data_IF_417151761856
#
_entry.id   IF_417151761856
#
_cell.length_a   1.000
_cell.length_b   1.000
_cell.length_c   1.000
_cell.angle_alpha   90.00
_cell.angle_beta   90.00
_cell.angle_gamma   90.00
#
_symmetry.space_group_name_H-M   'P 1'
#
loop_
_entity.id
_entity.type
_entity.pdbx_description
1 polymer ?
#
# COMPACT_ATOMS: atom_id res chain seq x y z
N UNK A 1 -1.42 -8.39 -24.64
CA UNK A 1 -2.04 -9.53 -24.11
C UNK A 1 -3.78 -9.10 -23.97
N UNK A 2 -4.40 -9.97 -24.57
CA UNK A 2 -6.13 -9.46 -24.32
C UNK A 2 -6.07 -10.21 -23.12
N UNK A 3 -6.90 -9.74 -22.44
CA UNK A 3 -7.67 -9.88 -20.92
C UNK A 3 -9.05 -10.75 -21.26
N UNK A 4 -9.54 -11.71 -21.09
CA UNK A 4 -10.14 -13.03 -21.86
C UNK A 4 -10.50 -14.03 -20.57
N UNK A 5 -12.08 -13.93 -20.68
CA UNK A 5 -12.59 -15.10 -19.05
C UNK A 5 -12.35 -16.24 -19.55
N UNK A 6 -12.27 -16.58 -20.86
CA UNK A 6 -11.99 -17.63 -21.60
C UNK A 6 -10.18 -18.06 -21.09
N UNK A 7 -9.92 -17.12 -21.04
CA UNK A 7 -7.69 -17.37 -20.73
C UNK A 7 -7.52 -17.70 -19.07
N UNK A 8 -8.91 -16.95 -18.18
CA UNK A 8 -8.68 -17.05 -16.92
C UNK A 8 -9.48 -18.37 -15.95
N UNK A 9 -9.79 -19.26 -15.97
CA UNK A 9 -9.70 -19.88 -14.90
C UNK A 9 -9.27 -20.29 -13.49
N UNK A 10 -10.52 -20.42 -12.76
CA UNK A 10 -9.90 -20.57 -10.72
C UNK A 10 -8.85 -19.37 -10.67
N UNK A 11 -9.43 -18.12 -11.48
CA UNK A 11 -9.09 -17.13 -10.69
C UNK A 11 -10.19 -16.06 -9.86
N UNK A 12 -9.27 -15.72 -8.51
CA UNK A 12 -10.87 -15.01 -7.75
C UNK A 12 -10.70 -13.19 -8.27
N UNK A 13 -11.60 -12.69 -7.55
CA UNK A 13 -12.03 -11.71 -8.21
C UNK A 13 -10.30 -10.75 -7.37
N UNK A 14 -10.02 -9.52 -7.91
CA UNK A 14 -8.56 -9.10 -7.34
C UNK A 14 -9.94 -8.16 -6.13
N UNK A 15 -9.29 -8.52 -4.70
CA UNK A 15 -9.94 -7.81 -3.63
C UNK A 15 -8.56 -8.07 -2.74
N UNK A 16 -8.68 -6.90 -1.44
CA UNK A 16 -7.43 -6.80 -0.31
C UNK A 16 -6.26 -6.56 -1.27
N UNK A 17 -5.96 -5.92 -2.25
CA UNK A 17 -5.09 -5.47 -3.18
C UNK A 17 -4.06 -6.57 -3.42
N UNK A 18 -4.31 -8.17 -3.42
CA UNK A 18 -3.87 -9.44 -3.72
C UNK A 18 -3.45 -9.81 -5.00
N UNK A 19 -3.80 -8.72 -6.05
CA UNK A 19 -3.10 -9.16 -7.76
C UNK A 19 -1.89 -9.56 -7.89
N UNK A 20 -0.99 -8.76 -7.49
CA UNK A 20 0.36 -9.22 -7.22
C UNK A 20 0.76 -10.69 -6.59
N UNK A 21 0.52 -10.49 -5.39
CA UNK A 21 0.60 -11.83 -4.59
C UNK A 21 0.18 -13.14 -5.35
N UNK A 22 -1.27 -13.30 -5.46
CA UNK A 22 -1.89 -14.29 -6.70
C UNK A 22 -1.36 -14.11 -7.92
N UNK A 23 -1.60 -13.50 -8.81
CA UNK A 23 -1.16 -13.40 -9.83
C UNK A 23 0.18 -12.99 -10.63
N UNK A 24 0.92 -12.93 -9.61
CA UNK A 24 2.55 -12.81 -9.71
C UNK A 24 2.91 -13.52 -9.60
N UNK A 25 2.45 -14.23 -8.45
CA UNK A 25 3.29 -15.67 -7.76
C UNK A 25 3.15 -16.97 -8.48
N UNK A 26 1.57 -17.14 -9.36
CA UNK A 26 1.13 -17.48 -10.81
C UNK A 26 2.18 -17.68 -11.60
N UNK A 27 2.39 -16.59 -12.11
CA UNK A 27 2.96 -15.49 -13.33
C UNK A 27 5.17 -16.58 -13.07
N UNK A 28 5.29 -15.97 -11.91
CA UNK A 28 6.49 -16.64 -11.57
C UNK A 28 6.90 -18.31 -11.44
N UNK A 29 5.82 -18.94 -11.06
CA UNK A 29 6.03 -20.18 -10.97
C UNK A 29 5.30 -21.10 -12.33
N UNK A 30 4.69 -20.23 -13.17
CA UNK A 30 4.45 -20.48 -14.83
C UNK A 30 6.31 -20.53 -15.53
N UNK A 31 7.12 -19.29 -15.10
CA UNK A 31 8.14 -19.01 -15.88
C UNK A 31 9.57 -20.02 -14.68
N UNK A 32 8.93 -20.70 -13.92
CA UNK A 32 10.18 -21.17 -13.33
C UNK A 32 9.74 -22.83 -14.30
N UNK A 33 8.94 -23.27 -14.48
CA UNK A 33 8.88 -24.08 -15.06
C UNK A 33 9.33 -24.29 -16.64
N UNK A 34 9.15 -22.78 -17.60
CA UNK A 34 9.98 -22.40 -18.28
C UNK A 34 11.16 -22.62 -18.51
N UNK A 35 11.87 -21.79 -17.43
CA UNK A 35 13.38 -21.82 -17.04
C UNK A 35 13.74 -23.35 -16.54
N UNK A 36 13.21 -23.88 -15.98
CA UNK A 36 13.34 -25.84 -16.02
C UNK A 36 13.49 -26.13 -17.27
N UNK A 37 12.70 -26.11 -18.58
CA UNK A 37 13.05 -27.02 -19.40
C UNK A 37 14.12 -26.10 -20.37
N UNK A 38 14.04 -24.53 -20.91
CA UNK A 38 15.11 -24.17 -20.97
C UNK A 38 17.02 -24.93 -19.97
N UNK A 39 16.91 -24.69 -18.99
CA UNK A 39 17.68 -24.77 -18.52
C UNK A 39 18.37 -26.70 -18.61
N UNK A 40 17.79 -27.63 -18.24
CA UNK A 40 17.67 -28.59 -18.83
C UNK A 40 18.32 -28.79 -20.24
N UNK A 41 17.58 -28.15 -21.50
CA UNK A 41 17.98 -27.96 -22.76
C UNK A 41 19.50 -27.59 -23.20
N UNK A 42 19.66 -26.43 -22.15
CA UNK A 42 20.96 -25.72 -22.60
C UNK A 42 21.83 -26.77 -21.57
N UNK A 43 21.56 -27.38 -20.78
CA UNK A 43 22.88 -28.06 -19.68
C UNK A 43 23.37 -29.48 -20.68
N UNK A 44 22.73 -29.68 -21.70
CA UNK A 44 22.94 -30.72 -22.65
C UNK A 44 23.60 -29.89 -23.90
N UNK A 45 23.51 -28.76 -24.32
CA UNK A 45 23.74 -27.74 -25.51
C UNK A 45 25.52 -27.27 -25.30
N UNK A 46 25.09 -26.82 -24.09
CA UNK A 46 26.24 -25.78 -23.94
C UNK A 46 27.70 -26.47 -23.47
N UNK A 47 27.72 -27.86 -23.56
CA UNK A 47 28.69 -29.06 -23.25
C UNK A 47 29.49 -29.30 -24.57
N UNK A 48 30.98 -29.11 -24.83
CA UNK A 48 31.62 -29.68 -25.49
C UNK A 48 31.45 -30.73 -25.39
N UNK A 49 31.39 -31.90 -27.04
CA UNK A 49 31.37 -32.71 -26.71
C UNK A 49 32.68 -33.72 -25.94
N UNK A 50 33.79 -32.93 -25.89
CA UNK A 50 35.20 -33.23 -25.34
C UNK A 50 36.02 -33.05 -24.25
N UNK A 51 34.47 -32.26 -23.70
CA UNK A 51 34.44 -31.88 -22.28
C UNK A 51 34.83 -32.76 -21.29
N UNK A 52 33.91 -33.97 -21.16
CA UNK A 52 34.89 -35.09 -20.26
C UNK A 52 33.36 -34.59 -18.76
N UNK A 53 32.55 -33.58 -18.83
CA UNK A 53 31.23 -33.08 -18.15
C UNK A 53 30.36 -33.88 -18.82
N UNK A 54 29.66 -34.10 -17.79
CA UNK A 54 27.92 -34.83 -17.70
C UNK A 54 27.39 -33.44 -17.99
N UNK A 55 25.80 -33.46 -18.53
CA UNK A 55 25.09 -32.58 -18.61
C UNK A 55 24.27 -32.35 -16.85
N UNK A 56 24.37 -30.71 -16.85
CA UNK A 56 23.78 -30.75 -15.40
C UNK A 56 23.42 -29.40 -15.00
N UNK A 57 22.16 -29.19 -15.12
CA UNK A 57 21.18 -27.84 -14.68
C UNK A 57 21.42 -27.28 -13.77
N UNK A 58 21.89 -27.53 -13.19
CA UNK A 58 22.14 -26.83 -11.65
C UNK A 58 23.31 -26.14 -11.83
N UNK A 59 23.97 -26.46 -12.91
CA UNK A 59 25.39 -25.42 -13.46
C UNK A 59 25.12 -24.00 -14.30
N UNK A 60 24.19 -24.04 -15.01
CA UNK A 60 23.59 -23.56 -15.92
C UNK A 60 22.98 -22.07 -15.80
N UNK A 61 23.94 -21.04 -15.97
CA UNK A 61 23.74 -19.27 -15.34
C UNK A 61 23.42 -18.64 -16.50
N UNK A 62 22.11 -18.16 -15.88
CA UNK A 62 21.50 -16.93 -16.80
C UNK A 62 21.59 -15.36 -16.07
N UNK A 63 22.67 -15.08 -16.86
CA UNK A 63 23.10 -13.40 -16.40
C UNK A 63 23.25 -12.87 -17.93
N UNK A 64 22.44 -11.31 -17.11
CA UNK A 64 22.32 -10.05 -17.87
C UNK A 64 21.92 -10.79 -19.91
N UNK A 65 21.33 -11.68 -20.04
CA UNK A 65 20.68 -11.63 -21.75
C UNK A 65 21.68 -13.49 -21.96
N UNK A 66 22.06 -13.49 -21.33
CA UNK A 66 23.67 -14.80 -21.66
C UNK A 66 23.53 -15.76 -20.58
N UNK A 67 23.65 -16.87 -21.58
CA UNK A 67 23.35 -18.31 -20.72
C UNK A 67 24.33 -18.90 -21.63
N UNK A 68 25.49 -19.57 -19.72
CA UNK A 68 26.83 -20.49 -19.86
C UNK A 68 26.32 -21.53 -18.84
N UNK A 69 27.00 -22.39 -19.01
CA UNK A 69 27.49 -23.56 -17.52
C UNK A 69 28.91 -23.16 -16.75
N UNK A 70 28.55 -22.79 -15.72
CA UNK A 70 29.72 -21.82 -15.20
C UNK A 70 30.92 -22.99 -14.90
N UNK A 71 30.91 -24.38 -15.09
CA UNK A 71 32.17 -25.52 -15.21
C UNK A 71 32.72 -24.49 -16.30
N UNK A 72 32.72 -24.52 -17.30
CA UNK A 72 32.98 -24.75 -18.68
C UNK A 72 33.44 -22.92 -18.67
N UNK A 73 33.00 -22.20 -17.92
CA UNK A 73 33.24 -20.51 -18.08
C UNK A 73 34.69 -20.31 -18.08
N UNK A 74 35.75 -21.07 -17.50
CA UNK A 74 36.97 -20.82 -17.75
C UNK A 74 37.73 -21.34 -18.51
N UNK A 75 37.39 -22.43 -19.16
CA UNK A 75 38.15 -23.71 -20.26
C UNK A 75 36.97 -23.27 -21.66
N UNK A 76 36.24 -23.01 -21.86
CA UNK A 76 35.52 -22.33 -23.12
C UNK A 76 35.00 -20.83 -22.69
N UNK A 77 35.31 -19.98 -23.01
CA UNK A 77 34.41 -18.59 -22.59
C UNK A 77 33.37 -18.49 -23.61
N UNK A 78 34.18 -18.85 -24.90
CA UNK A 78 32.88 -18.59 -25.97
C UNK A 78 31.89 -19.12 -26.31
N UNK A 79 31.51 -20.51 -24.93
CA UNK A 79 30.51 -21.35 -25.17
C UNK A 79 29.49 -21.10 -24.09
N UNK A 80 29.05 -19.92 -24.60
CA UNK A 80 27.80 -19.33 -24.26
C UNK A 80 26.74 -18.79 -25.54
N UNK A 81 25.24 -18.66 -25.00
CA UNK A 81 24.40 -18.16 -25.99
C UNK A 81 23.57 -16.65 -25.28
N UNK A 82 23.09 -16.37 -26.11
CA UNK A 82 22.03 -15.03 -25.71
C UNK A 82 20.61 -16.25 -25.23
N UNK A 83 20.17 -15.63 -24.65
CA UNK A 83 18.43 -16.08 -24.40
C UNK A 83 17.58 -16.35 -25.91
N UNK A 84 17.80 -14.84 -26.17
CA UNK A 84 17.15 -15.10 -27.78
C UNK A 84 17.32 -16.26 -28.70
N UNK A 85 18.66 -16.57 -28.88
CA UNK A 85 19.44 -17.64 -29.44
C UNK A 85 18.87 -19.24 -29.12
N UNK A 86 18.95 -19.30 -27.46
CA UNK A 86 18.28 -20.11 -26.89
C UNK A 86 17.26 -20.83 -26.81
N UNK A 87 16.39 -19.78 -26.69
CA UNK A 87 14.81 -19.88 -26.71
C UNK A 87 14.26 -20.48 -28.65
N UNK A 88 15.01 -20.01 -29.62
CA UNK A 88 15.09 -20.45 -31.44
C UNK A 88 15.50 -21.85 -31.56
N UNK A 89 16.53 -21.95 -30.67
CA UNK A 89 17.06 -23.52 -30.67
C UNK A 89 16.67 -24.25 -29.52
N UNK A 90 15.54 -23.94 -28.50
CA UNK A 90 14.55 -24.96 -27.62
C UNK A 90 13.22 -25.04 -28.75
N UNK A 91 13.18 -24.16 -29.21
CA UNK A 91 11.89 -24.14 -30.15
C UNK A 91 12.26 -25.38 -31.30
N UNK A 92 13.52 -24.76 -32.00
CA UNK A 92 13.49 -25.85 -32.78
C UNK A 92 13.89 -27.88 -32.33
N UNK A 93 14.35 -27.32 -31.78
CA UNK A 93 14.51 -28.70 -30.68
C UNK A 93 12.77 -29.51 -30.27
N UNK A 94 12.25 -28.54 -30.35
CA UNK A 94 10.29 -28.74 -30.16
C UNK A 94 10.56 -28.64 -28.56
N UNK A 95 11.36 -28.34 -27.50
CA UNK A 95 11.27 -27.76 -26.04
C UNK A 95 10.27 -27.32 -25.70
N UNK A 96 9.11 -27.45 -24.71
CA UNK A 96 8.24 -26.71 -24.55
C UNK A 96 8.33 -25.09 -23.92
N UNK A 97 8.01 -24.28 -24.64
CA UNK A 97 7.65 -22.61 -24.20
C UNK A 97 6.82 -22.22 -23.25
N UNK A 98 5.31 -23.08 -23.51
CA UNK A 98 4.28 -22.38 -22.76
C UNK A 98 4.11 -23.03 -21.22
N UNK A 99 3.93 -22.46 -21.05
CA UNK A 99 3.55 -22.94 -18.96
C UNK A 99 2.39 -22.54 -18.83
N UNK A 100 1.88 -23.33 -18.11
CA UNK A 100 0.29 -22.43 -17.07
C UNK A 100 0.92 -22.39 -15.63
N UNK A 101 0.74 -21.24 -14.63
CA UNK A 101 1.08 -21.13 -13.41
C UNK A 101 -0.13 -21.66 -12.63
N UNK A 102 -0.09 -21.85 -11.04
CA UNK A 102 -1.10 -21.84 -10.64
C UNK A 102 -0.29 -21.00 -9.13
N UNK A 103 -1.01 -20.66 -8.37
CA UNK A 103 -0.62 -20.11 -6.82
C UNK A 103 -2.16 -20.52 -5.77
N UNK A 104 -1.39 -20.86 -5.01
CA UNK A 104 -2.63 -20.83 -3.78
C UNK A 104 -1.92 -20.55 -2.72
N UNK A 105 -2.56 -19.61 -1.95
CA UNK A 105 -1.76 -18.55 -0.72
C UNK A 105 -1.59 -19.88 0.24
N UNK A 106 0.03 -20.63 1.22
CA UNK A 106 -0.14 -20.74 2.34
C UNK A 106 -0.44 -20.47 3.11
N UNK A 107 -0.76 -21.55 4.19
CA UNK A 107 -0.81 -21.35 5.48
C UNK A 107 -2.29 -20.52 6.28
N UNK A 108 -3.36 -20.06 5.21
CA UNK A 108 -4.14 -19.55 5.52
C UNK A 108 -5.18 -20.92 6.13
N UNK A 109 -6.01 -20.47 6.85
CA UNK A 109 -7.15 -21.07 7.42
C UNK A 109 -7.70 -20.54 9.02
N UNK A 110 -9.31 -20.58 8.06
CA UNK A 110 -10.02 -19.77 9.25
C UNK A 110 -11.45 -20.84 9.38
N UNK A 111 -11.71 -21.48 10.55
CA UNK A 111 -12.68 -21.91 11.05
C UNK A 111 -13.94 -21.00 11.13
N UNK A 112 -14.46 -20.74 10.38
CA UNK A 112 -16.17 -19.54 10.68
C UNK A 112 -16.63 -20.07 11.81
N UNK A 113 -17.01 -21.12 12.59
CA UNK A 113 -18.10 -21.56 13.24
C UNK A 113 -17.43 -21.47 14.57
N UNK A 114 -16.01 -21.81 14.53
CA UNK A 114 -15.42 -21.36 15.92
C UNK A 114 -15.02 -20.07 16.19
N UNK A 115 -14.53 -19.30 14.77
CA UNK A 115 -14.08 -18.31 14.94
C UNK A 115 -12.15 -17.86 15.40
N UNK A 116 -11.67 -19.37 14.56
CA UNK A 116 -10.15 -19.56 15.09
C UNK A 116 -9.55 -20.13 13.84
N UNK A 117 -8.24 -19.38 14.02
CA UNK A 117 -7.35 -19.84 12.62
C UNK A 117 -6.81 -18.86 12.43
N UNK A 118 -5.43 -18.72 10.83
CA UNK A 118 -4.58 -17.81 10.70
C UNK A 118 -5.52 -17.00 9.23
N UNK A 119 -6.73 -16.42 9.23
CA UNK A 119 -6.97 -15.92 8.49
C UNK A 119 -5.98 -14.82 7.10
N UNK A 120 -5.05 -14.33 7.82
CA UNK A 120 -4.19 -12.96 7.08
C UNK A 120 -2.86 -14.16 7.20
N UNK A 121 -2.49 -13.45 5.66
CA UNK A 121 -1.23 -14.46 5.24
C UNK A 121 0.24 -13.57 5.91
N UNK A 122 -0.50 -11.94 5.99
CA UNK A 122 0.97 -10.90 6.40
C UNK A 122 0.14 -9.43 7.03
N UNK A 123 0.36 -8.86 7.36
CA UNK A 123 0.13 -7.76 7.92
C UNK A 123 0.74 -6.54 7.53
N UNK A 124 0.46 -5.62 7.14
CA UNK A 124 0.73 -4.51 6.29
C UNK A 124 0.83 -3.27 7.66
N UNK A 125 2.44 -2.87 7.74
CA UNK A 125 2.53 -1.91 8.98
C UNK A 125 2.96 -0.27 8.28
N UNK A 126 2.36 0.34 9.42
CA UNK A 126 2.64 1.87 9.05
C UNK A 126 2.02 2.95 10.02
N UNK A 127 2.92 4.07 9.58
CA UNK A 127 2.81 4.91 10.97
C UNK A 127 2.32 6.05 9.64
N UNK A 128 1.55 7.14 10.02
CA UNK A 128 1.31 8.47 9.57
C UNK A 128 0.99 9.52 10.47
N UNK A 129 1.20 10.96 10.50
CA UNK A 129 1.18 12.14 11.26
C UNK A 129 0.84 12.85 10.54
N UNK A 130 -0.86 13.77 11.06
CA UNK A 130 -0.62 15.06 10.09
C UNK A 130 -1.39 16.14 10.75
N UNK A 131 -1.05 17.44 10.29
CA UNK A 131 -1.18 18.58 10.77
C UNK A 131 -2.21 18.96 10.14
N UNK A 132 -3.12 20.08 10.59
CA UNK A 132 -4.53 20.60 9.92
C UNK A 132 -4.45 21.79 10.36
N UNK A 133 -5.23 22.74 9.60
CA UNK A 133 -5.41 24.38 10.27
C UNK A 133 -6.94 23.96 9.91
N UNK A 134 -8.29 24.71 10.93
CA UNK A 134 -9.70 24.83 10.98
C UNK A 134 -10.05 26.31 10.96
N UNK A 135 -10.42 26.58 10.07
CA UNK A 135 -11.10 28.23 10.48
C UNK A 135 -12.38 28.12 11.07
N UNK A 136 -12.58 28.28 12.11
CA UNK A 136 -13.36 28.73 13.72
C UNK A 136 -14.34 29.04 13.05
N UNK A 137 -14.57 29.90 11.74
CA UNK A 137 -15.72 30.53 11.58
C UNK A 137 -16.70 29.93 10.31
N UNK A 138 -15.87 29.04 9.78
CA UNK A 138 -16.41 28.40 8.55
C UNK A 138 -16.50 26.66 8.63
N UNK A 139 -15.89 26.03 9.67
CA UNK A 139 -15.69 25.09 9.95
C UNK A 139 -14.48 23.99 8.80
N UNK A 140 -13.97 25.03 7.67
CA UNK A 140 -13.03 24.82 7.10
C UNK A 140 -11.92 23.93 7.43
N UNK A 141 -11.62 23.19 6.73
CA UNK A 141 -10.22 22.22 7.17
C UNK A 141 -9.36 22.56 5.54
N UNK A 142 -8.19 22.42 5.95
CA UNK A 142 -6.76 22.42 5.44
C UNK A 142 -6.07 21.02 6.00
N UNK A 143 -5.74 20.84 5.11
CA UNK A 143 -4.64 19.33 5.16
C UNK A 143 -2.49 20.50 5.33
N UNK A 144 -2.60 20.62 5.87
CA UNK A 144 -1.15 21.50 5.58
C UNK A 144 0.28 20.89 5.80
N UNK A 145 0.16 19.55 6.23
CA UNK A 145 1.41 18.12 6.28
C UNK A 145 0.80 17.19 6.58
N UNK A 146 1.75 16.36 5.67
CA UNK A 146 1.60 14.66 5.86
C UNK A 146 3.05 13.79 6.08
N UNK A 147 2.94 13.24 6.95
CA UNK A 147 4.77 12.24 6.80
C UNK A 147 3.74 10.86 7.32
N UNK A 148 4.15 10.30 6.00
CA UNK A 148 3.73 8.48 5.94
C UNK A 148 4.74 7.73 5.95
N UNK A 149 4.80 6.50 6.67
CA UNK A 149 5.98 5.79 6.79
C UNK A 149 5.23 4.76 6.71
N UNK A 150 5.11 3.10 5.80
CA UNK A 150 4.65 2.34 5.71
C UNK A 150 6.07 0.78 5.12
N UNK A 151 5.71 -0.26 5.87
CA UNK A 151 6.32 -1.11 5.37
C UNK A 151 5.73 -1.88 3.83
N UNK A 152 6.16 -2.02 3.27
CA UNK A 152 5.76 -2.74 1.80
C UNK A 152 6.33 -3.78 0.73
N UNK A 153 6.96 -4.14 2.13
CA UNK A 153 8.00 -5.56 1.49
C UNK A 153 9.13 -4.48 0.59
N UNK A 154 9.67 -5.55 -0.18
CA UNK A 154 10.73 -4.73 -0.90
C UNK A 154 9.69 -4.43 -2.17
N UNK A 155 10.25 -2.91 -2.48
CA UNK A 155 9.45 -2.00 -3.78
C UNK A 155 9.64 -2.68 -4.96
N UNK A 156 8.47 -2.98 -5.86
CA UNK A 156 8.37 -3.82 -7.02
C UNK A 156 9.14 -2.25 -8.65
N UNK A 157 8.34 -1.30 -7.92
CA UNK A 157 8.55 -0.43 -8.73
C UNK A 157 8.30 0.88 -7.52
N UNK A 158 9.24 1.93 -7.31
CA UNK A 158 9.60 3.05 -6.19
C UNK A 158 8.50 4.09 -6.88
N UNK A 159 8.36 4.06 -7.99
CA UNK A 159 7.32 5.03 -8.48
C UNK A 159 5.89 5.14 -8.25
N UNK A 160 5.56 3.46 -8.80
CA UNK A 160 4.18 3.07 -8.74
C UNK A 160 3.89 2.64 -7.31
N UNK A 161 4.86 2.54 -6.48
CA UNK A 161 4.52 1.72 -4.73
C UNK A 161 4.16 3.50 -4.23
N UNK A 162 5.28 4.60 -4.33
CA UNK A 162 4.56 5.76 -3.85
C UNK A 162 3.42 6.43 -4.49
N UNK A 163 2.91 5.85 -5.81
CA UNK A 163 2.02 6.40 -6.28
C UNK A 163 0.71 5.85 -5.41
N UNK A 164 0.82 4.48 -5.23
CA UNK A 164 -0.22 3.81 -4.54
C UNK A 164 -0.31 4.26 -3.41
N UNK A 165 0.63 4.56 -2.19
CA UNK A 165 0.39 5.25 -1.33
C UNK A 165 -0.08 6.10 -1.13
N UNK A 166 0.02 7.21 -1.81
CA UNK A 166 -0.01 8.89 -1.89
C UNK A 166 -1.95 8.46 -2.19
N UNK A 167 -2.45 7.89 -3.34
CA UNK A 167 -3.38 7.80 -3.79
C UNK A 167 -4.38 6.68 -3.05
N UNK A 168 -3.88 5.86 -2.14
CA UNK A 168 -4.99 5.11 -0.78
C UNK A 168 -4.94 5.93 0.15
N UNK A 169 -3.96 7.30 0.56
CA UNK A 169 -4.11 8.08 1.42
C UNK A 169 -5.11 9.22 1.34
N UNK A 170 -4.62 9.45 0.34
CA UNK A 170 -6.02 10.70 -0.32
C UNK A 170 -7.26 9.99 -0.68
N UNK A 171 -7.73 8.79 -0.91
CA UNK A 171 -8.84 8.59 -0.99
C UNK A 171 -9.61 8.17 0.15
N UNK A 172 -8.27 7.88 1.45
CA UNK A 172 -8.49 7.41 3.05
C UNK A 172 -9.35 9.61 3.70
N UNK A 173 -8.25 10.76 3.29
CA UNK A 173 -8.51 11.72 3.38
C UNK A 173 -9.93 12.04 2.94
N UNK A 174 -10.54 11.86 1.96
CA UNK A 174 -12.32 12.10 1.40
C UNK A 174 -13.30 11.13 2.36
N UNK A 175 -12.71 9.71 2.72
CA UNK A 175 -13.56 9.14 3.47
C UNK A 175 -13.57 9.85 4.78
N UNK A 176 -12.71 10.38 5.26
CA UNK A 176 -12.97 10.86 6.88
C UNK A 176 -13.35 12.37 6.81
N UNK A 177 -13.11 12.87 5.76
CA UNK A 177 -13.27 14.54 5.70
C UNK A 177 -14.55 15.36 4.67
N UNK A 178 -14.51 14.66 3.30
CA UNK A 178 -15.91 15.16 2.76
C UNK A 178 -16.94 14.29 2.11
N UNK A 179 -16.25 13.22 1.95
CA UNK A 179 -17.09 11.84 1.33
C UNK A 179 -18.29 11.34 2.06
N UNK A 180 -19.57 12.32 2.23
CA UNK A 180 -20.70 12.48 2.85
C UNK A 180 -21.96 11.70 1.84
N UNK A 181 -22.37 10.60 2.78
CA UNK A 181 -23.10 10.44 2.13
C UNK A 181 -24.93 10.84 2.43
N UNK A 182 -25.30 11.42 1.38
CA UNK A 182 -27.01 12.29 1.94
C UNK A 182 -27.89 11.42 1.28
N UNK A 183 -28.93 10.99 2.81
CA UNK A 183 -30.20 10.27 2.15
C UNK A 183 -31.63 11.49 2.91
N UNK A 184 -32.69 11.43 1.58
CA UNK A 184 -33.82 11.89 2.08
C UNK A 184 -34.41 11.07 3.45
N UNK A 185 -35.65 11.91 3.94
CA UNK A 185 -36.81 11.15 4.97
C UNK A 185 -37.24 10.12 4.05
N UNK A 186 -36.69 9.94 2.78
CA UNK A 186 -37.59 8.69 1.96
C UNK A 186 -36.46 7.64 2.03
N UNK A 187 -34.83 7.39 1.93
CA UNK A 187 -34.53 6.72 2.06
C UNK A 187 -33.56 6.97 0.64
N UNK A 188 -33.88 8.27 -0.09
CA UNK A 188 -33.43 8.21 -1.37
C UNK A 188 -31.92 8.85 -0.98
N UNK A 189 -30.90 8.57 -2.30
CA UNK A 189 -29.56 9.23 -1.96
C UNK A 189 -29.48 10.05 -3.00
N UNK A 190 -29.28 11.37 -2.27
CA UNK A 190 -28.88 12.71 -2.49
C UNK A 190 -27.69 12.77 -3.26
N UNK A 191 -26.64 12.31 -2.68
CA UNK A 191 -25.44 12.79 -2.66
C UNK A 191 -24.72 11.46 -4.23
N UNK A 192 -25.47 11.10 -5.07
CA UNK A 192 -25.22 10.30 -5.84
C UNK A 192 -24.41 10.56 -7.71
N UNK A 193 -24.29 11.96 -7.36
CA UNK A 193 -23.41 12.43 -8.83
C UNK A 193 -22.33 13.17 -8.87
N UNK A 194 -20.88 13.27 -9.21
CA UNK A 194 -19.71 14.38 -8.67
C UNK A 194 -19.99 15.58 -8.16
N UNK A 195 -21.26 16.24 -8.73
CA UNK A 195 -21.92 17.61 -8.21
C UNK A 195 -22.36 17.73 -6.58
N UNK A 196 -22.94 16.44 -6.03
CA UNK A 196 -23.06 16.56 -4.74
C UNK A 196 -22.14 15.21 -3.78
N UNK A 197 -21.77 13.99 -4.34
CA UNK A 197 -20.94 13.40 -3.97
C UNK A 197 -19.39 13.73 -3.84
N UNK A 198 -18.49 14.97 -3.26
CA UNK A 198 -17.45 15.31 -3.42
C UNK A 198 -16.23 14.21 -3.11
N UNK A 199 -15.14 14.12 -4.04
CA UNK A 199 -13.97 13.38 -3.66
C UNK A 199 -13.12 14.83 -3.40
N UNK A 200 -11.36 14.09 -2.74
CA UNK A 200 -10.58 15.19 -2.72
C UNK A 200 -10.34 15.37 -4.15
N UNK A 201 -9.56 16.53 -4.47
CA UNK A 201 -9.21 16.72 -5.67
C UNK A 201 -7.54 17.35 -5.15
N UNK A 202 -7.34 17.98 -5.93
CA UNK A 202 -5.30 18.65 -6.36
C UNK A 202 -5.39 19.82 -5.19
N UNK A 203 -6.69 20.04 -4.96
CA UNK A 203 -6.07 21.64 -3.58
C UNK A 203 -6.44 20.60 -2.48
N UNK A 204 -7.16 19.39 -2.10
CA UNK A 204 -7.05 19.06 -0.86
C UNK A 204 -5.53 18.17 -0.51
N UNK A 205 -4.62 18.21 -1.25
CA UNK A 205 -2.96 17.68 -1.12
C UNK A 205 -2.82 19.01 0.11
N UNK A 206 -1.51 17.72 1.20
CA UNK A 206 -1.24 18.92 1.97
C UNK A 206 0.19 19.60 1.18
N UNK A 207 0.34 20.73 1.59
CA UNK A 207 1.62 21.58 1.27
C UNK A 207 2.72 20.36 1.30
N UNK A 208 3.00 20.18 2.76
CA UNK A 208 4.27 19.07 2.89
C UNK A 208 3.92 17.81 2.79
N UNK A 209 4.28 17.05 1.92
CA UNK A 209 3.68 15.45 1.84
C UNK A 209 5.03 14.49 1.67
N UNK A 210 6.00 14.14 2.78
CA UNK A 210 6.21 13.08 2.83
C UNK A 210 5.96 11.84 2.99
N UNK A 211 6.34 11.10 2.10
CA UNK A 211 6.09 9.72 1.99
C UNK A 211 7.35 8.63 1.94
N UNK A 212 7.29 7.93 2.68
CA UNK A 212 8.97 7.12 2.54
C UNK A 212 8.21 5.33 2.90
N UNK A 213 9.25 4.53 2.81
CA UNK A 213 9.11 3.09 2.83
C UNK A 213 9.74 2.22 4.24
N UNK A 214 9.63 1.85 4.86
CA UNK A 214 10.29 0.84 5.49
C UNK A 214 11.10 -0.59 5.39
N UNK A 215 12.42 -0.53 5.14
CA UNK A 215 12.82 -1.77 4.33
C UNK A 215 12.50 -2.88 5.18
N UNK A 216 11.87 -4.00 4.86
CA UNK A 216 11.74 -5.06 5.28
C UNK A 216 12.31 -6.31 4.46
N UNK A 217 13.84 -6.87 4.96
CA UNK A 217 13.91 -8.19 4.11
C UNK A 217 13.59 -9.06 5.05
N UNK A 218 13.05 -9.28 6.45
CA UNK A 218 12.37 -10.54 6.58
C UNK A 218 11.05 -10.97 5.90
N UNK A 219 10.55 -10.43 4.83
CA UNK A 219 9.45 -10.55 4.48
C UNK A 219 10.19 -11.12 2.89
N UNK A 220 9.82 -12.88 2.98
CA UNK A 220 9.89 -14.13 2.06
C UNK A 220 9.30 -15.03 1.04
N UNK A 221 7.81 -13.90 1.73
CA UNK A 221 6.78 -14.98 0.75
C UNK A 221 6.69 -14.82 -0.63
N UNK A 222 6.43 -13.17 -0.61
CA UNK A 222 5.16 -12.96 -2.30
C UNK A 222 6.86 -12.84 -3.00
N UNK A 223 6.11 -12.51 -4.06
CA UNK A 223 6.98 -12.00 -5.64
C UNK A 223 8.11 -10.61 -5.24
N UNK A 224 9.50 -11.03 -5.31
CA UNK A 224 10.22 -9.78 -4.87
C UNK A 224 10.21 -9.36 -3.35
N UNK A 225 9.67 -10.45 -2.35
CA UNK A 225 9.05 -9.64 -1.32
C UNK A 225 8.13 -8.58 -1.01
N UNK A 226 7.71 -8.18 -2.06
CA UNK A 226 6.71 -7.13 -1.98
C UNK A 226 5.20 -7.60 -1.04
N UNK A 227 4.91 -6.58 -0.47
CA UNK A 227 3.58 -6.70 0.51
C UNK A 227 2.57 -5.99 -0.83
N UNK A 228 1.38 -5.65 -0.43
CA UNK A 228 -0.07 -5.47 -0.96
C UNK A 228 0.58 -4.06 -0.77
N UNK A 229 -0.15 -2.74 -1.57
CA UNK A 229 0.63 -1.51 -1.36
C UNK A 229 -0.78 -0.48 -1.64
N UNK A 230 -1.99 -1.20 -2.37
CA UNK A 230 -3.02 -0.48 -2.77
C UNK A 230 -4.02 0.16 -2.18
N UNK A 231 -4.14 -0.74 -1.14
CA UNK A 231 -5.42 -1.05 0.23
C UNK A 231 -5.21 -0.35 1.44
N UNK A 232 -3.73 -0.81 1.97
CA UNK A 232 -3.41 -0.50 3.18
C UNK A 232 -3.17 0.98 3.58
N UNK A 233 -2.60 2.00 2.73
CA UNK A 233 -2.30 3.01 2.78
C UNK A 233 -3.92 4.02 3.59
N UNK A 234 -4.95 3.58 2.94
CA UNK A 234 -6.49 4.07 3.27
C UNK A 234 -6.20 4.59 4.43
N UNK A 235 -5.86 3.41 5.61
CA UNK A 235 -5.76 3.45 6.96
C UNK A 235 -5.10 4.73 7.54
N UNK A 236 -4.46 5.37 7.09
CA UNK A 236 -3.17 5.90 7.19
C UNK A 236 -3.94 7.23 7.67
N UNK A 237 -5.39 7.36 6.85
CA UNK A 237 -5.96 8.69 6.78
C UNK A 237 -6.42 9.19 7.92
N UNK A 238 -7.08 7.93 8.89
CA UNK A 238 -6.89 8.44 10.29
C UNK A 238 -6.30 9.04 11.34
N UNK A 239 -4.57 9.68 10.38
CA UNK A 239 -4.28 10.91 11.39
C UNK A 239 -4.96 12.22 10.91
N UNK A 240 -5.06 12.21 10.07
CA UNK A 240 -6.01 13.60 9.41
C UNK A 240 -7.80 13.54 10.71
N UNK A 241 -8.01 12.87 10.32
CA UNK A 241 -9.30 12.74 11.55
C UNK A 241 -8.94 12.90 12.92
N UNK A 242 -8.00 12.25 13.59
CA UNK A 242 -7.10 12.79 14.94
C UNK A 242 -6.74 14.10 14.87
N UNK A 243 -5.95 14.69 13.82
CA UNK A 243 -5.37 15.84 14.21
C UNK A 243 -6.65 17.09 14.54
N UNK A 244 -7.75 16.85 13.30
CA UNK A 244 -9.27 17.36 13.48
C UNK A 244 -9.52 17.59 14.71
N UNK A 245 -9.93 15.87 15.33
CA UNK A 245 -10.44 15.88 16.61
C UNK A 245 -9.31 16.67 17.75
N UNK A 246 -8.29 16.80 17.61
CA UNK A 246 -7.02 17.62 17.99
C UNK A 246 -7.08 18.65 18.11
N UNK A 247 -7.45 19.55 16.93
CA UNK A 247 -7.50 21.06 16.92
C UNK A 247 -8.82 21.37 17.75
N UNK A 248 -9.93 20.59 17.66
CA UNK A 248 -11.27 20.84 18.32
C UNK A 248 -10.83 20.96 19.68
N UNK A 249 -10.17 19.99 19.82
CA UNK A 249 -9.32 20.24 21.66
C UNK A 249 -9.08 21.03 22.40
N UNK A 250 -8.65 22.14 21.55
CA UNK A 250 -7.99 23.46 21.79
C UNK A 250 -9.33 24.52 21.72
N UNK A 251 -10.39 23.88 21.57
CA UNK A 251 -11.31 25.14 21.85
C UNK A 251 -11.45 25.68 23.54
N UNK A 252 -11.45 24.24 23.29
CA UNK A 252 -11.64 23.76 25.08
C UNK A 252 -11.08 22.62 25.97
N UNK A 253 -9.91 22.91 26.23
CA UNK A 253 -8.62 22.35 26.87
C UNK A 253 -9.08 21.02 28.32
N UNK A 254 -10.45 21.14 28.50
CA UNK A 254 -11.06 20.02 29.63
C UNK A 254 -11.92 19.07 28.70
N UNK A 255 -11.71 19.24 27.30
CA UNK A 255 -13.00 18.16 26.90
C UNK A 255 -12.20 17.65 25.79
N UNK A 256 -12.73 16.09 25.67
CA UNK A 256 -12.81 15.44 24.57
C UNK A 256 -13.77 15.77 23.33
N UNK A 257 -13.17 16.60 22.73
CA UNK A 257 -14.91 16.72 21.60
C UNK A 257 -15.20 15.27 21.02
N UNK A 258 -16.45 15.57 20.72
CA UNK A 258 -16.94 14.54 19.41
C UNK A 258 -16.74 14.34 18.30
N UNK A 259 -16.45 14.05 17.16
CA UNK A 259 -16.45 14.34 16.36
C UNK A 259 -16.86 13.21 15.30
N UNK A 260 -18.13 13.20 14.57
CA UNK A 260 -18.28 12.12 13.60
C UNK A 260 -17.46 12.06 11.80
N UNK A 261 -18.11 10.91 11.36
CA UNK A 261 -17.19 10.50 10.40
C UNK A 261 -18.54 10.40 9.06
N UNK A 262 -18.20 11.11 8.25
CA UNK A 262 -16.80 12.61 7.83
C UNK A 262 -16.95 13.88 8.59
N UNK A 263 -15.91 13.91 8.88
CA UNK A 263 -15.58 15.51 9.06
C UNK A 263 -15.31 16.83 8.70
N UNK A 264 -16.33 17.05 7.97
CA UNK A 264 -17.54 18.15 7.07
C UNK A 264 -16.69 19.24 7.88
N UNK A 265 -16.78 20.36 6.52
CA UNK A 265 -17.23 22.06 7.55
C UNK A 265 -18.18 22.34 8.27
N UNK A 266 -19.19 21.61 7.77
CA UNK A 266 -20.52 21.66 8.96
C UNK A 266 -20.61 20.68 10.35
N UNK A 267 -19.46 19.38 10.44
CA UNK A 267 -19.72 18.87 11.22
C UNK A 267 -18.58 19.59 12.35
N UNK A 268 -17.69 19.88 11.61
CA UNK A 268 -16.54 20.57 12.37
C UNK A 268 -17.14 21.93 13.58
N UNK A 269 -17.55 23.01 12.13
CA UNK A 269 -18.31 24.28 12.45
C UNK A 269 -19.22 23.96 13.91
N UNK A 270 -19.93 22.86 13.54
CA UNK A 270 -21.01 22.22 14.59
C UNK A 270 -20.46 22.31 16.20
N UNK A 271 -19.72 21.17 15.99
CA UNK A 271 -18.85 20.63 16.67
C UNK A 271 -17.80 21.91 17.68
N UNK A 272 -17.27 22.75 17.02
CA UNK A 272 -16.96 24.45 17.87
C UNK A 272 -17.87 25.00 18.12
N UNK A 273 -18.74 25.20 17.99
CA UNK A 273 -20.22 25.94 18.66
C UNK A 273 -20.71 25.11 19.85
N UNK A 274 -20.88 24.22 19.50
CA UNK A 274 -20.95 22.92 20.71
C UNK A 274 -19.96 23.31 22.32
N UNK A 275 -18.64 23.46 21.62
CA UNK A 275 -18.05 23.37 22.60
C UNK A 275 -18.18 25.32 23.23
N UNK A 276 -17.74 26.34 22.59
CA UNK A 276 -17.90 27.55 22.70
C UNK A 276 -19.32 27.45 23.49
N UNK A 277 -20.47 27.11 23.01
CA UNK A 277 -21.31 27.69 24.22
C UNK A 277 -21.69 26.39 25.60
N UNK A 278 -20.77 25.41 25.73
CA UNK A 278 -20.70 24.62 26.83
C UNK A 278 -19.98 25.42 27.88
N UNK A 279 -18.81 26.39 27.29
CA UNK A 279 -17.96 27.34 28.10
C UNK A 279 -18.70 28.19 29.04
N UNK A 280 -19.62 28.89 27.69
CA UNK A 280 -20.61 30.50 28.58
C UNK A 280 -21.02 29.45 29.40
N UNK A 281 -21.74 28.67 29.41
CA UNK A 281 -22.44 27.67 30.72
C UNK A 281 -22.25 27.59 31.93
N UNK A 282 -20.50 26.72 31.84
CA UNK A 282 -19.74 27.03 32.82
C UNK A 282 -18.94 27.75 33.77
N UNK A 283 -18.88 29.04 32.79
CA UNK A 283 -18.74 30.32 33.01
C UNK A 283 -19.58 30.96 34.13
N UNK A 284 -20.70 30.70 33.00
CA UNK A 284 -22.00 31.70 33.87
C UNK A 284 -22.41 31.10 35.58
N UNK A 285 -21.96 29.93 35.53
CA UNK A 285 -21.92 29.39 36.90
C UNK A 285 -20.65 29.53 38.09
N UNK A 286 -19.66 30.18 37.34
CA UNK A 286 -18.76 30.31 38.28
C UNK A 286 -18.16 32.23 38.22
N UNK A 287 -19.65 32.07 39.30
CA UNK A 287 -19.02 33.91 39.62
C UNK A 287 -17.80 33.55 40.92
N UNK A 288 -16.60 33.68 40.70
CA UNK A 288 -15.08 33.84 41.13
C UNK A 288 -13.89 34.35 40.75
N UNK A 289 -13.64 35.27 41.19
CA UNK A 289 -12.04 35.50 41.43
C UNK A 289 -11.22 35.81 39.95
N UNK A 290 -11.04 37.05 39.30
CA UNK A 290 -10.06 37.38 38.87
C UNK A 290 -8.42 37.61 39.09
N UNK A 291 -7.87 36.25 39.50
CA UNK A 291 -6.59 36.55 39.90
C UNK A 291 -6.12 35.33 39.34
N UNK A 292 -5.53 34.71 38.00
CA UNK A 292 -3.87 33.95 37.69
C UNK A 292 -3.89 33.77 36.44
N UNK A 293 -3.90 34.35 35.42
CA UNK A 293 -3.47 34.25 33.75
C UNK A 293 -1.80 33.94 33.84
N UNK A 294 -1.67 32.24 34.18
CA UNK A 294 -0.13 31.46 34.24
C UNK A 294 -0.54 31.29 32.62
N UNK A 295 0.79 31.99 32.01
CA UNK A 295 1.29 31.33 31.02
C UNK A 295 1.87 30.32 30.87
N UNK A 296 1.33 29.00 30.28
CA UNK A 296 2.17 28.15 30.31
C UNK A 296 2.76 27.58 28.99
N UNK A 297 4.23 28.13 28.93
CA UNK A 297 4.72 27.98 27.62
C UNK A 297 4.95 26.29 27.73
N UNK A 298 5.09 25.86 26.67
CA UNK A 298 5.09 24.52 25.84
C UNK A 298 6.55 23.86 25.43
N UNK A 299 7.74 23.38 26.15
CA UNK A 299 8.65 23.51 25.23
C UNK A 299 8.82 23.01 23.78
N UNK A 300 9.25 24.03 23.05
CA UNK A 300 10.12 23.22 21.68
C UNK A 300 11.00 22.42 21.67
N UNK A 301 10.85 21.49 21.06
CA UNK A 301 12.01 19.92 21.29
C UNK A 301 12.29 20.49 19.89
N UNK A 302 13.69 21.19 19.99
CA UNK A 302 14.82 21.11 18.77
C UNK A 302 15.70 20.02 18.55
N UNK A 303 15.08 19.30 17.01
CA UNK A 303 16.02 18.01 17.17
C UNK A 303 17.25 18.90 16.55
N UNK A 304 18.67 18.67 16.95
CA UNK A 304 19.82 18.74 16.65
C UNK A 304 20.02 17.87 15.43
N UNK A 305 20.40 18.20 14.48
CA UNK A 305 21.35 17.52 13.43
C UNK A 305 22.42 16.84 13.95
N UNK A 306 22.73 15.42 13.45
CA UNK A 306 23.80 14.98 13.49
C UNK A 306 23.48 14.13 12.10
#
# INVERSE_FOLDING_TARGET
MITSTEKNNNTPPTAASAGTDLNGMAALNACRKIRKNLTEFASSYLLPPDSGLDPSPENIIFENGTIYDDRSKSRFPENKITFRELVKLAFMERISLGERGFYGTPEIDFNRETEKGEPFFYYTTGASVSEVLIDRFTGQLKLERTDLLMDIGETINPGIDKGQIIGGFIQGVGWVTNEDLRYSDKGELLSYSPTTYKIPNIQDLPEIFNVDTIENPQHKINVRRSKAVGEPPLMLCLSVWIAVKHALSCVRNDAIPRLNLPATAEEILRRITELDDDSKDAAGNSSVDESEVSLVSLPILSAEKK
#
